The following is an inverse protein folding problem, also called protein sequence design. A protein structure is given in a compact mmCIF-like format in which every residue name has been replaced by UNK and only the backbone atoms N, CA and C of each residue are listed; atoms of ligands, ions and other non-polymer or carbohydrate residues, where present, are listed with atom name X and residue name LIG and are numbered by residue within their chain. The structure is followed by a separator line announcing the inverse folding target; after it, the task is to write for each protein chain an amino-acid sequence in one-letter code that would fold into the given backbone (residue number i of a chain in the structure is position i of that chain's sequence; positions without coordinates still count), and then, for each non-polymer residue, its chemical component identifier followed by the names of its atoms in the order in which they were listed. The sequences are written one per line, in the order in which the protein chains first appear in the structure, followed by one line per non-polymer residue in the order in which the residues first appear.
data_IF_403891101993
#
_entry.id   IF_403891101993
#
_cell.length_a   1.000
_cell.length_b   1.000
_cell.length_c   1.000
_cell.angle_alpha   90.00
_cell.angle_beta   90.00
_cell.angle_gamma   90.00
#
_symmetry.space_group_name_H-M   'P 1'
#
loop_
_entity.id
_entity.type
_entity.pdbx_description
1 polymer ?
#
# COMPACT_ATOMS: atom_id res chain seq x y z
N UNK A 1 -4.73 9.05 25.93
CA UNK A 1 -3.50 7.76 25.31
C UNK A 1 -2.96 8.58 24.12
N UNK A 2 -2.11 9.55 24.00
CA UNK A 2 -1.38 9.92 22.35
C UNK A 2 -0.18 9.21 22.08
N UNK A 3 -0.51 8.32 21.11
CA UNK A 3 0.44 7.57 20.80
C UNK A 3 1.44 8.30 19.86
N UNK A 4 2.93 8.47 20.30
CA UNK A 4 3.81 9.11 20.03
C UNK A 4 3.82 9.41 18.62
N UNK A 5 3.88 10.58 18.00
CA UNK A 5 4.15 10.70 16.39
C UNK A 5 5.67 10.53 16.40
N UNK A 6 5.96 8.93 15.78
CA UNK A 6 7.59 9.10 15.65
C UNK A 6 7.60 9.95 14.01
N UNK A 7 9.04 10.81 14.64
CA UNK A 7 9.39 12.02 13.99
C UNK A 7 9.38 11.45 12.40
N UNK A 8 8.81 12.31 11.61
CA UNK A 8 7.93 12.22 10.08
C UNK A 8 9.22 11.37 9.10
N UNK A 9 8.79 10.67 8.30
CA UNK A 9 9.45 9.91 7.11
C UNK A 9 9.90 11.27 6.90
N UNK A 10 10.96 11.27 6.13
CA UNK A 10 12.63 12.06 5.05
C UNK A 10 11.81 13.57 5.22
N UNK A 11 12.74 13.94 5.74
CA UNK A 11 12.49 15.37 6.22
C UNK A 11 11.40 16.08 6.47
N UNK A 12 10.84 15.39 7.11
CA UNK A 12 9.54 15.63 8.47
C UNK A 12 8.53 16.09 7.56
N UNK A 13 8.27 15.53 5.76
CA UNK A 13 7.04 15.65 5.12
C UNK A 13 6.22 14.39 5.22
N UNK A 14 6.42 13.13 5.49
CA UNK A 14 5.78 12.05 5.13
C UNK A 14 5.74 11.63 6.49
N UNK A 15 4.60 11.19 6.97
CA UNK A 15 3.44 10.12 8.16
C UNK A 15 3.60 8.87 8.16
N UNK A 16 3.69 7.87 8.75
CA UNK A 16 3.21 6.63 8.57
C UNK A 16 2.38 6.49 9.24
N UNK A 17 1.07 6.07 9.09
CA UNK A 17 -0.31 5.82 9.65
C UNK A 17 -0.74 4.31 9.32
N UNK A 18 -1.54 3.81 10.09
CA UNK A 18 -2.53 3.15 9.57
C UNK A 18 -3.53 3.12 8.42
N UNK A 19 -3.29 2.01 7.45
CA UNK A 19 -4.16 2.64 6.67
C UNK A 19 -5.84 2.34 7.22
N UNK A 20 -6.68 3.57 6.28
CA UNK A 20 -8.47 4.14 6.59
C UNK A 20 -8.77 3.90 5.32
N UNK A 21 -10.10 2.92 5.46
CA UNK A 21 -11.22 3.16 4.67
C UNK A 21 -11.01 3.74 3.81
N UNK A 22 -10.89 5.14 3.89
CA UNK A 22 -11.07 5.96 2.41
C UNK A 22 -9.68 6.24 1.70
N UNK A 23 -9.16 5.63 2.18
CA UNK A 23 -7.52 5.40 1.29
C UNK A 23 -7.50 4.11 0.76
N UNK A 24 -8.18 3.11 0.75
CA UNK A 24 -8.05 1.89 0.17
C UNK A 24 -7.41 1.71 -1.49
N UNK A 25 -8.00 2.46 -1.92
CA UNK A 25 -8.20 2.30 -3.54
C UNK A 25 -6.94 3.25 -4.59
N UNK A 26 -6.14 4.46 -3.23
CA UNK A 26 -5.03 4.97 -3.32
C UNK A 26 -3.94 4.18 -3.25
N UNK A 27 -3.78 2.91 -1.91
CA UNK A 27 -3.22 1.85 -1.64
C UNK A 27 -3.01 1.19 -2.63
N UNK A 28 -4.37 0.57 -2.84
CA UNK A 28 -4.19 -0.93 -4.34
C UNK A 28 -3.53 -0.33 -5.03
N UNK A 29 -3.80 1.02 -6.10
CA UNK A 29 -3.48 1.32 -7.68
C UNK A 29 -1.62 2.07 -6.97
N UNK A 30 -1.27 2.40 -5.60
CA UNK A 30 0.10 2.35 -5.50
C UNK A 30 0.71 0.97 -5.72
N UNK A 31 0.55 0.06 -5.49
CA UNK A 31 0.66 -1.29 -5.12
C UNK A 31 0.86 -2.27 -6.42
N UNK A 32 -0.40 -1.44 -7.53
CA UNK A 32 -0.37 -2.40 -8.65
C UNK A 32 0.68 -1.81 -9.75
N UNK A 33 0.68 -0.03 -9.41
CA UNK A 33 1.96 0.37 -10.35
C UNK A 33 3.29 0.29 -9.80
N UNK A 34 3.64 -0.67 -8.43
CA UNK A 34 4.98 -0.69 -7.84
C UNK A 34 5.52 -2.20 -8.42
N UNK A 35 3.69 -3.25 -8.55
CA UNK A 35 3.93 -4.73 -9.12
C UNK A 35 4.51 -4.41 -10.44
N UNK A 36 4.38 -3.50 -11.57
CA UNK A 36 4.88 -3.22 -12.56
C UNK A 36 6.51 -3.59 -12.85
N UNK A 37 7.09 -3.00 -11.76
CA UNK A 37 8.61 -3.45 -11.37
C UNK A 37 9.29 -4.96 -10.47
N UNK A 38 8.45 -5.16 -9.86
CA UNK A 38 8.61 -6.58 -8.97
C UNK A 38 9.08 -7.54 -9.55
N UNK A 39 9.86 -8.37 -9.51
CA UNK A 39 10.81 -9.28 -10.13
C UNK A 39 10.25 -10.56 -10.50
N UNK A 40 9.40 -11.02 -9.26
CA UNK A 40 8.19 -11.88 -9.05
C UNK A 40 7.07 -12.15 -10.55
N UNK A 41 6.76 -10.72 -10.12
CA UNK A 41 5.75 -10.00 -11.08
C UNK A 41 6.19 -9.95 -12.53
N UNK A 42 7.83 -9.34 -12.85
CA UNK A 42 8.08 -9.55 -14.13
C UNK A 42 8.60 -11.07 -14.74
N UNK A 43 8.81 -11.69 -13.61
CA UNK A 43 9.51 -13.38 -14.06
C UNK A 43 8.09 -13.91 -14.34
N UNK A 44 7.07 -13.79 -13.82
CA UNK A 44 6.21 -14.69 -14.22
C UNK A 44 5.15 -13.84 -15.23
N UNK A 45 5.16 -12.98 -16.36
CA UNK A 45 4.21 -12.39 -16.89
C UNK A 45 3.22 -11.64 -16.43
N UNK A 46 2.92 -11.01 -15.30
CA UNK A 46 2.00 -11.45 -14.35
C UNK A 46 0.76 -9.83 -15.57
N UNK A 47 1.70 -9.06 -15.66
CA UNK A 47 0.76 -7.89 -16.88
C UNK A 47 0.57 -8.86 -18.35
N UNK A 48 1.03 -9.32 -18.35
CA UNK A 48 1.30 -10.01 -20.37
C UNK A 48 -0.33 -11.21 -19.64
N UNK A 49 -0.50 -11.29 -18.98
CA UNK A 49 -1.69 -12.65 -19.03
C UNK A 49 -2.71 -11.61 -18.55
N UNK A 50 -4.07 -11.94 -19.33
CA UNK A 50 -5.41 -11.06 -19.09
C UNK A 50 -5.91 -11.69 -17.81
N UNK A 51 -6.64 -10.55 -16.93
CA UNK A 51 -7.00 -10.87 -15.89
C UNK A 51 -5.98 -11.03 -14.67
N UNK A 52 -4.76 -11.50 -14.81
CA UNK A 52 -4.02 -11.57 -13.69
C UNK A 52 -3.74 -10.50 -12.81
N UNK A 53 -3.71 -8.57 -13.33
CA UNK A 53 -3.42 -7.57 -12.52
C UNK A 53 -4.99 -7.77 -11.30
N UNK A 54 -6.23 -7.99 -12.23
CA UNK A 54 -7.11 -7.81 -11.00
C UNK A 54 -7.41 -8.84 -10.07
N UNK A 55 -7.13 -10.00 -10.71
CA UNK A 55 -6.60 -11.53 -10.04
C UNK A 55 -6.19 -10.63 -8.63
N UNK A 56 -4.68 -10.50 -8.64
CA UNK A 56 -3.83 -9.83 -7.56
C UNK A 56 -4.53 -8.48 -6.23
N UNK A 57 -5.70 -7.92 -7.04
CA UNK A 57 -5.89 -7.02 -6.66
C UNK A 57 -7.19 -7.58 -4.90
N UNK A 58 -7.51 -8.74 -5.39
CA UNK A 58 -8.33 -9.46 -4.64
C UNK A 58 -7.46 -10.03 -3.49
N UNK A 59 -6.30 -10.55 -3.24
CA UNK A 59 -5.53 -10.74 -2.12
C UNK A 59 -5.25 -9.61 -1.62
N UNK A 60 -4.68 -8.13 -1.89
CA UNK A 60 -4.42 -7.15 -1.19
C UNK A 60 -6.23 -6.40 -0.25
N UNK A 61 -7.36 -6.68 -0.87
CA UNK A 61 -8.81 -6.24 -0.39
C UNK A 61 -8.41 -7.41 0.68
N UNK A 62 -8.16 -8.75 0.48
CA UNK A 62 -8.42 -9.64 1.79
C UNK A 62 -7.02 -9.44 2.86
N UNK A 63 -6.25 -9.04 2.52
CA UNK A 63 -4.74 -8.71 3.56
C UNK A 63 -4.88 -7.75 4.27
N UNK A 64 -6.13 -6.29 3.71
CA UNK A 64 -6.42 -5.11 4.50
C UNK A 64 -7.49 -5.44 5.27
N UNK A 65 -8.07 -6.50 5.17
CA UNK A 65 -8.95 -6.89 6.49
C UNK A 65 -8.70 -7.17 8.04
N UNK A 66 -7.09 -7.20 8.06
CA UNK A 66 -6.83 -7.79 9.05
C UNK A 66 -5.96 -6.39 9.96
N UNK A 67 -6.37 -5.43 9.36
CA UNK A 67 -6.07 -3.54 10.24
C UNK A 67 -4.94 -3.41 10.62
N UNK A 68 -3.96 -4.09 10.20
CA UNK A 68 -2.51 -3.81 10.30
C UNK A 68 -1.63 -3.27 8.67
N UNK A 69 -2.02 -2.84 7.75
CA UNK A 69 -1.71 -2.53 7.16
C UNK A 69 -1.07 -0.88 6.86
N UNK A 70 0.46 -0.51 6.65
CA UNK A 70 0.45 0.63 6.90
C UNK A 70 0.87 1.46 5.58
N UNK A 71 0.29 2.76 5.67
CA UNK A 71 0.68 3.71 4.64
C UNK A 71 2.01 4.68 4.97
N UNK A 72 2.37 5.29 4.40
CA UNK A 72 2.85 6.69 4.26
C UNK A 72 2.28 7.31 3.47
N UNK A 73 2.40 8.89 4.10
CA UNK A 73 1.32 9.77 3.59
C UNK A 73 2.20 11.13 3.68
N UNK A 74 1.75 12.15 2.10
CA UNK A 74 2.45 13.14 2.09
C UNK A 74 1.60 14.06 3.39
N UNK A 75 2.22 14.94 4.44
CA UNK A 75 1.59 15.73 5.09
C UNK A 75 0.81 17.02 4.82
N UNK A 76 1.58 16.98 3.15
CA UNK A 76 0.89 18.62 2.74
C UNK A 76 -0.41 18.68 1.83
N UNK A 77 0.15 17.30 1.46
CA UNK A 77 -1.17 17.23 0.42
C UNK A 77 -2.45 15.90 0.82
N UNK A 78 -1.88 15.00 2.29
CA UNK A 78 -2.76 14.20 2.56
C UNK A 78 -2.68 12.67 1.89
N UNK A 79 -1.57 12.71 0.61
CA UNK A 79 -1.65 11.41 -0.82
C UNK A 79 -0.82 10.50 0.13
N UNK A 80 -1.38 9.48 -0.12
CA UNK A 80 -0.82 8.26 0.05
C UNK A 80 0.74 8.08 -0.87
N UNK A 81 1.28 7.48 -0.74
CA UNK A 81 2.91 8.09 -1.31
C UNK A 81 3.77 6.73 -1.26
N UNK A 82 3.63 5.55 -0.48
CA UNK A 82 3.45 4.63 -0.62
C UNK A 82 2.63 3.45 0.74
N UNK A 83 2.64 1.99 0.47
CA UNK A 83 2.37 1.16 1.25
C UNK A 83 2.78 -0.18 1.21
N UNK A 84 2.58 -0.77 2.92
CA UNK A 84 3.35 -1.54 3.22
C UNK A 84 1.84 -2.95 3.46
N UNK A 85 1.56 -3.94 2.62
CA UNK A 85 0.65 -4.37 3.08
C UNK A 85 1.03 -5.71 4.21
N UNK A 86 0.55 -5.17 5.10
CA UNK A 86 0.69 -6.76 6.61
C UNK A 86 -0.33 -7.82 6.50
N UNK A 87 -0.08 -9.16 6.51
CA UNK A 87 -1.11 -10.04 7.11
C UNK A 87 -0.70 -10.67 8.38
N UNK A 88 -1.87 -10.79 9.47
CA UNK A 88 -1.78 -11.28 10.45
C UNK A 88 -1.98 -12.92 10.48
N UNK A 89 -0.84 -13.91 11.08
CA UNK A 89 -0.63 -15.59 11.20
C UNK A 89 -1.03 -15.76 12.51
#
# INVERSE_FOLDING_TARGET
MMFGSSKAGPFGTIEYRLLTPDKIESAIGIQQESMRQENVALGVGLYEESGAPEAMKAVFYEVIKDNCTIVAVDISSDRVVAVAFNKLH
#
